data_IF_780319707051
#
_entry.id   IF_780319707051
#
_cell.length_a   1.000
_cell.length_b   1.000
_cell.length_c   1.000
_cell.angle_alpha   90.00
_cell.angle_beta   90.00
_cell.angle_gamma   90.00
#
_symmetry.space_group_name_H-M   'P 1'
#
loop_
_entity.id
_entity.type
_entity.pdbx_description
1 polymer ?
#
# COMPACT_ATOMS: atom_id res chain seq x y z
N UNK A 1 4.27 -11.27 -15.40
CA UNK A 1 5.23 -10.83 -14.31
C UNK A 1 4.66 -11.19 -13.21
N UNK A 2 5.85 -11.41 -11.89
CA UNK A 2 4.99 -11.46 -10.78
C UNK A 2 5.29 -10.39 -10.00
N UNK A 3 4.41 -10.52 -8.90
CA UNK A 3 4.41 -9.34 -7.75
C UNK A 3 5.82 -8.90 -7.09
N UNK A 4 6.45 -7.82 -7.33
CA UNK A 4 7.91 -7.49 -6.75
C UNK A 4 7.36 -5.96 -6.29
N UNK A 5 8.35 -5.28 -5.78
CA UNK A 5 8.73 -3.91 -5.69
C UNK A 5 8.74 -2.95 -6.77
N UNK A 6 8.39 -2.31 -6.90
CA UNK A 6 8.65 -1.12 -8.13
C UNK A 6 9.80 -0.40 -8.18
N UNK A 7 10.19 -0.27 -9.60
CA UNK A 7 11.10 0.09 -9.56
C UNK A 7 10.83 2.10 -9.54
N UNK A 8 9.61 2.15 -10.25
CA UNK A 8 9.25 3.07 -10.48
C UNK A 8 8.68 3.98 -9.42
N UNK A 9 7.62 3.27 -8.62
CA UNK A 9 6.83 3.69 -7.19
C UNK A 9 7.43 3.72 -6.21
N UNK A 10 8.68 4.13 -6.34
CA UNK A 10 9.93 4.24 -4.96
C UNK A 10 10.31 5.65 -4.89
N UNK A 11 11.11 6.39 -3.66
CA UNK A 11 11.53 7.52 -3.89
C UNK A 11 12.67 7.26 -4.29
N UNK A 12 13.56 8.02 -5.14
CA UNK A 12 14.99 7.92 -5.73
C UNK A 12 15.56 7.73 -4.88
N UNK A 13 15.92 7.70 -3.57
CA UNK A 13 16.77 7.29 -2.63
C UNK A 13 16.88 6.09 -1.79
N UNK A 14 15.76 4.84 -2.54
CA UNK A 14 15.43 4.08 -1.75
C UNK A 14 15.91 2.76 -2.87
N UNK A 15 17.14 1.97 -2.32
CA UNK A 15 17.53 1.41 -3.54
C UNK A 15 16.26 -0.23 -3.30
N UNK A 16 16.62 -0.83 -4.49
CA UNK A 16 15.42 -2.08 -4.49
C UNK A 16 16.61 -3.13 -4.99
N UNK A 17 16.23 -4.28 -4.12
CA UNK A 17 17.49 -5.43 -5.15
C UNK A 17 17.19 -6.35 -6.07
N UNK A 18 17.77 -6.75 -7.01
CA UNK A 18 17.99 -7.31 -8.13
C UNK A 18 16.65 -8.29 -8.25
N UNK A 19 16.38 -8.96 -7.61
CA UNK A 19 15.22 -9.70 -7.66
C UNK A 19 13.76 -9.15 -6.98
N UNK A 20 13.99 -7.73 -6.85
CA UNK A 20 13.10 -6.54 -6.29
C UNK A 20 11.95 -7.32 -4.70
N UNK A 21 12.66 -7.85 -4.20
CA UNK A 21 12.39 -8.43 -2.87
C UNK A 21 12.91 -7.59 -1.83
N UNK A 22 13.48 -7.17 -1.63
CA UNK A 22 14.26 -6.54 -0.48
C UNK A 22 14.27 -4.75 -1.13
N UNK A 23 13.99 -3.65 -0.37
CA UNK A 23 14.44 -2.68 0.02
C UNK A 23 15.50 -1.56 1.24
N UNK A 24 16.27 -0.85 0.60
CA UNK A 24 17.43 -0.61 1.30
C UNK A 24 17.24 1.22 1.48
N UNK A 25 17.15 1.72 2.40
CA UNK A 25 17.39 3.02 2.69
C UNK A 25 18.67 3.51 3.32
N UNK A 26 19.55 4.51 2.79
CA UNK A 26 20.62 5.19 3.42
C UNK A 26 20.25 6.40 3.87
N UNK A 27 19.00 7.31 3.69
CA UNK A 27 19.31 8.51 4.20
C UNK A 27 17.57 9.15 4.15
N UNK A 28 17.43 9.15 5.58
CA UNK A 28 16.02 9.74 5.75
C UNK A 28 14.82 8.86 5.55
N UNK A 29 13.45 9.13 5.75
CA UNK A 29 12.48 8.23 5.43
C UNK A 29 11.90 8.52 4.15
N UNK A 30 11.58 7.57 3.42
CA UNK A 30 11.16 7.29 1.79
C UNK A 30 10.55 6.30 1.74
N UNK A 31 9.54 6.22 1.00
CA UNK A 31 8.94 4.89 0.49
C UNK A 31 9.26 3.98 -0.97
N UNK A 32 8.44 2.90 -0.80
CA UNK A 32 8.73 2.13 -2.08
C UNK A 32 7.41 1.68 -2.06
N UNK A 33 6.41 0.95 -2.96
CA UNK A 33 5.51 0.17 -3.11
C UNK A 33 5.57 -1.20 -3.81
N UNK A 34 4.72 -1.63 -3.92
CA UNK A 34 4.62 -2.81 -4.49
C UNK A 34 3.74 -2.15 -6.16
N UNK A 35 4.26 -3.38 -6.93
CA UNK A 35 3.97 -3.16 -8.25
C UNK A 35 2.25 -3.54 -8.59
N UNK A 36 1.92 -3.95 -7.48
CA UNK A 36 0.47 -4.70 -7.47
C UNK A 36 -0.50 -4.19 -6.34
N UNK A 37 -1.52 -3.67 -6.48
CA UNK A 37 -2.53 -3.40 -5.66
C UNK A 37 -3.86 -3.78 -5.66
N UNK A 38 -4.68 -4.01 -4.57
CA UNK A 38 -5.96 -4.29 -4.35
C UNK A 38 -6.81 -3.30 -4.38
N UNK A 39 -8.36 -3.45 -5.06
CA UNK A 39 -9.22 -2.59 -4.92
C UNK A 39 -10.49 -3.42 -4.02
N UNK A 40 -10.53 -4.67 -3.83
CA UNK A 40 -11.64 -5.24 -3.09
C UNK A 40 -11.33 -7.02 -2.50
N UNK A 41 -11.86 -7.16 -1.60
CA UNK A 41 -11.33 -8.42 -0.96
C UNK A 41 -10.83 -8.58 0.16
N UNK A 42 -10.26 -9.46 0.59
CA UNK A 42 -9.14 -9.55 1.83
C UNK A 42 -8.06 -10.47 1.19
N UNK A 43 -6.57 -9.38 1.57
CA UNK A 43 -5.46 -9.78 1.50
C UNK A 43 -4.44 -9.88 2.29
N UNK A 44 -3.27 -10.68 2.34
CA UNK A 44 -2.19 -10.74 2.66
C UNK A 44 -0.47 -10.56 2.47
N UNK A 45 -0.21 -10.52 3.45
CA UNK A 45 1.92 -10.27 2.69
C UNK A 45 1.65 -9.77 4.09
N UNK A 46 3.29 -10.31 4.10
CA UNK A 46 4.70 -9.99 5.07
C UNK A 46 5.93 -8.97 4.81
N UNK A 47 6.04 -8.28 5.67
CA UNK A 47 7.45 -7.36 5.75
C UNK A 47 8.29 -8.43 6.65
N UNK A 48 9.95 -8.79 6.48
CA UNK A 48 10.83 -8.88 7.31
C UNK A 48 11.56 -7.75 7.74
N UNK A 49 11.88 -7.37 8.79
CA UNK A 49 12.96 -6.41 9.05
C UNK A 49 14.45 -6.62 8.81
N UNK A 50 15.22 -6.75 7.81
CA UNK A 50 16.05 -7.22 7.90
C UNK A 50 17.20 -6.87 8.50
N UNK A 51 17.68 -5.81 8.20
CA UNK A 51 18.58 -4.63 9.06
C UNK A 51 17.72 -3.08 9.30
N UNK A 52 17.80 -3.21 10.58
CA UNK A 52 17.70 -1.87 11.24
C UNK A 52 18.69 -1.24 11.57
N UNK A 53 20.01 -1.66 12.05
CA UNK A 53 21.26 -0.92 12.42
C UNK A 53 20.54 -0.23 13.70
N UNK A 54 21.23 1.09 14.34
CA UNK A 54 21.03 1.49 15.67
C UNK A 54 20.34 2.79 15.28
N UNK A 55 20.42 3.41 14.10
CA UNK A 55 19.46 4.58 13.74
C UNK A 55 18.96 4.50 12.79
N UNK A 56 18.12 3.08 12.55
CA UNK A 56 17.37 3.16 11.20
C UNK A 56 15.95 2.87 11.79
N UNK A 57 14.79 3.18 11.23
CA UNK A 57 13.35 3.49 11.78
C UNK A 57 12.46 2.93 10.26
N UNK A 58 11.41 2.34 10.74
CA UNK A 58 10.67 1.85 10.19
C UNK A 58 9.01 2.30 9.99
N UNK A 59 8.70 2.61 9.35
CA UNK A 59 6.93 2.30 8.70
C UNK A 59 6.41 1.36 7.74
N UNK A 60 5.59 1.21 8.15
CA UNK A 60 5.36 -0.08 7.04
C UNK A 60 3.69 -0.22 6.61
N UNK A 61 3.14 -0.73 5.60
CA UNK A 61 1.21 -0.97 5.64
C UNK A 61 1.17 -0.49 4.55
N UNK A 62 0.02 -0.09 4.12
CA UNK A 62 -0.89 0.35 2.88
C UNK A 62 -0.72 1.73 2.51
N UNK A 63 -0.41 2.04 0.97
CA UNK A 63 -0.34 2.82 0.33
C UNK A 63 -0.95 2.88 -1.01
N UNK A 64 -2.12 4.11 -1.23
CA UNK A 64 -2.82 4.03 -2.34
C UNK A 64 -2.06 5.31 -3.27
N UNK A 65 -2.32 4.77 -4.93
CA UNK A 65 -1.78 5.50 -6.15
C UNK A 65 -1.04 6.95 -5.39
N UNK A 66 -1.59 7.86 -4.84
CA UNK A 66 -1.19 9.00 -4.17
C UNK A 66 -0.85 9.53 -3.19
N UNK A 67 -0.17 8.68 -2.59
CA UNK A 67 0.59 8.51 -1.52
C UNK A 67 2.12 9.34 -1.72
N UNK A 68 2.28 10.18 -0.99
CA UNK A 68 3.76 10.78 -1.26
C UNK A 68 4.98 10.03 -0.80
N UNK A 69 6.13 9.08 -2.01
CA UNK A 69 6.68 8.45 -1.92
C UNK A 69 8.09 8.93 -1.22
N UNK A 70 8.02 10.32 -0.99
CA UNK A 70 9.18 11.16 -0.47
C UNK A 70 8.89 11.21 1.07
N UNK A 71 7.71 10.66 1.52
CA UNK A 71 7.34 10.92 3.01
C UNK A 71 6.91 9.16 3.15
N UNK A 72 7.33 9.45 5.04
CA UNK A 72 7.03 7.80 5.60
C UNK A 72 5.61 7.85 5.14
N UNK A 73 5.19 5.99 5.41
CA UNK A 73 4.55 5.49 5.61
C UNK A 73 3.28 5.91 6.57
N UNK A 74 2.10 6.50 6.44
CA UNK A 74 1.15 7.16 6.74
C UNK A 74 1.43 9.02 7.66
N UNK A 75 1.79 9.43 6.55
CA UNK A 75 2.37 10.94 6.88
C UNK A 75 0.93 11.38 6.07
N UNK A 76 0.23 11.02 5.18
CA UNK A 76 -1.00 11.90 4.34
C UNK A 76 -2.13 10.64 4.92
N UNK A 77 -3.43 11.37 4.08
CA UNK A 77 -4.64 10.60 3.80
C UNK A 77 -4.43 9.83 2.92
N UNK A 78 -3.28 9.30 2.21
CA UNK A 78 -2.97 8.10 1.30
C UNK A 78 -2.29 6.86 1.74
N UNK A 79 -2.29 7.02 2.71
CA UNK A 79 -1.55 5.81 3.32
C UNK A 79 -2.11 6.00 5.30
N UNK A 80 -1.65 4.54 5.31
CA UNK A 80 -1.74 3.84 6.47
C UNK A 80 -0.55 2.94 7.16
N UNK A 81 -0.34 3.07 8.10
CA UNK A 81 1.28 2.80 8.42
C UNK A 81 0.89 2.15 10.08
N UNK A 82 2.55 1.74 10.30
CA UNK A 82 2.36 0.86 11.39
C UNK A 82 3.80 1.27 11.69
N UNK A 83 4.20 1.49 13.02
CA UNK A 83 5.54 2.26 13.42
C UNK A 83 6.47 1.22 14.36
N UNK A 84 7.31 0.78 13.62
CA UNK A 84 8.85 -0.07 14.47
C UNK A 84 8.90 0.43 15.98
N UNK A 85 8.80 1.71 16.49
CA UNK A 85 9.42 1.99 18.07
C UNK A 85 8.33 2.09 19.21
N UNK A 86 7.67 2.25 18.69
CA UNK A 86 6.18 2.03 20.01
C UNK A 86 4.79 1.05 19.83
N UNK A 87 4.74 0.52 18.13
CA UNK A 87 3.82 -0.03 17.95
C UNK A 87 2.66 0.80 17.91
N UNK A 88 2.63 2.33 17.48
CA UNK A 88 1.55 3.18 17.06
C UNK A 88 1.21 2.80 15.37
N UNK A 89 -0.07 3.06 15.34
CA UNK A 89 -0.58 3.29 13.53
C UNK A 89 -0.42 4.78 13.68
N UNK A 90 -0.32 4.79 12.12
CA UNK A 90 -0.34 6.06 11.95
C UNK A 90 -1.31 6.40 10.27
N UNK A 91 -1.93 7.22 10.50
CA UNK A 91 -2.49 7.67 9.56
C UNK A 91 -2.87 9.53 9.83
N UNK A 92 -2.76 10.06 8.11
CA UNK A 92 -2.58 12.07 8.09
C UNK A 92 -1.68 12.13 9.25
N UNK A 93 -0.94 11.73 9.32
CA UNK A 93 0.78 11.83 10.27
C UNK A 93 0.08 12.09 11.64
N UNK A 94 -0.94 11.44 12.37
CA UNK A 94 -1.66 11.37 13.73
C UNK A 94 -1.38 9.87 13.82
N UNK A 95 -0.55 9.55 15.09
CA UNK A 95 -0.20 8.56 15.96
C UNK A 95 -1.45 7.94 16.66
N UNK A 96 -1.56 6.74 16.87
CA UNK A 96 -2.56 6.29 17.94
C UNK A 96 -2.06 5.06 18.56
N UNK A 97 -2.32 4.71 19.56
CA UNK A 97 -2.18 3.39 20.47
C UNK A 97 -2.69 2.38 19.64
N UNK A 98 -1.73 1.46 19.18
CA UNK A 98 -1.99 0.21 18.57
C UNK A 98 -1.67 -1.22 19.51
N UNK A 99 -0.33 -1.32 18.85
CA UNK A 99 0.35 -2.49 19.28
C UNK A 99 0.75 -2.22 20.50
N UNK A 100 1.10 -3.30 21.64
CA UNK A 100 1.72 -3.15 22.99
C UNK A 100 3.31 -2.72 23.22
N UNK A 101 3.32 -3.26 21.66
CA UNK A 101 4.89 -2.65 21.50
C UNK A 101 5.19 -2.55 20.22
N UNK A 102 6.71 -1.61 20.10
CA UNK A 102 7.31 -1.75 18.60
C UNK A 102 7.52 -3.33 18.10
N UNK A 103 8.15 -3.55 16.94
CA UNK A 103 9.10 -4.36 16.39
C UNK A 103 10.05 -3.71 15.85
N UNK A 104 10.94 -4.66 15.89
CA UNK A 104 12.52 -4.61 15.70
C UNK A 104 13.29 -5.38 14.31
N UNK A 105 14.57 -5.75 14.57
CA UNK A 105 15.34 -5.90 13.44
C UNK A 105 15.06 -8.04 13.83
N UNK A 106 14.95 -8.44 12.57
CA UNK A 106 14.19 -10.04 13.46
C UNK A 106 12.91 -10.23 13.01
N UNK A 107 12.24 -9.04 13.17
CA UNK A 107 10.30 -9.52 13.27
C UNK A 107 10.55 -9.45 12.06
N UNK A 108 8.85 -9.93 11.79
CA UNK A 108 8.18 -10.21 10.49
C UNK A 108 6.88 -9.52 10.73
N UNK A 109 6.73 -9.01 9.69
CA UNK A 109 5.09 -7.65 10.22
C UNK A 109 4.76 -8.36 8.96
N UNK A 110 3.20 -8.96 9.43
CA UNK A 110 1.82 -9.65 8.56
C UNK A 110 1.37 -8.26 7.94
N UNK A 111 0.55 -8.19 7.07
CA UNK A 111 -0.41 -6.73 6.90
C UNK A 111 -1.73 -7.43 6.04
N UNK A 112 -2.66 -7.28 6.78
CA UNK A 112 -4.00 -7.55 6.57
C UNK A 112 -5.38 -6.22 6.10
N UNK A 113 -5.55 -6.90 5.29
CA UNK A 113 -6.50 -5.84 4.34
C UNK A 113 -7.89 -6.65 3.99
N UNK A 114 -9.25 -6.14 4.52
CA UNK A 114 -10.01 -6.61 3.71
C UNK A 114 -11.19 -5.22 3.46
N UNK A 115 -11.35 -5.29 1.94
CA UNK A 115 -12.19 -4.31 1.35
C UNK A 115 -12.91 -4.88 0.52
N UNK A 116 -14.47 -4.96 1.33
CA UNK A 116 -15.82 -5.49 0.77
C UNK A 116 -16.27 -4.65 0.12
N UNK A 117 -16.71 -5.36 -1.41
CA UNK A 117 -16.79 -4.29 -2.45
C UNK A 117 -16.34 -3.22 -2.85
N UNK A 118 -15.32 -3.11 -2.26
CA UNK A 118 -14.03 -2.01 -2.61
C UNK A 118 -14.48 -0.92 -4.10
N UNK A 119 -14.85 -1.69 -4.78
CA UNK A 119 -14.50 -1.34 -6.14
C UNK A 119 -15.69 -0.84 -6.25
N UNK A 120 -17.00 -0.69 -5.93
CA UNK A 120 -18.35 0.09 -5.61
C UNK A 120 -18.06 1.46 -5.40
N UNK A 121 -17.01 1.49 -4.17
CA UNK A 121 -16.59 2.65 -3.30
C UNK A 121 -15.42 3.44 -4.25
N UNK A 122 -14.61 2.85 -5.01
CA UNK A 122 -13.34 3.29 -5.74
C UNK A 122 -13.60 4.65 -6.41
N UNK A 123 -13.15 6.00 -6.67
CA UNK A 123 -12.89 6.63 -7.74
C UNK A 123 -13.04 6.17 -9.14
N UNK A 124 -14.24 6.58 -10.11
CA UNK A 124 -13.99 6.29 -11.58
C UNK A 124 -12.83 6.67 -11.87
N UNK A 125 -12.07 5.53 -13.00
CA UNK A 125 -11.36 5.83 -13.97
C UNK A 125 -11.01 7.16 -14.77
N UNK A 126 -10.14 7.83 -14.71
CA UNK A 126 -10.27 9.05 -15.43
C UNK A 126 -10.74 8.75 -16.87
N UNK A 127 -11.92 9.15 -17.50
CA UNK A 127 -12.17 8.78 -18.95
C UNK A 127 -10.90 9.47 -19.95
N UNK A 128 -10.19 8.41 -20.67
CA UNK A 128 -9.69 8.73 -21.53
C UNK A 128 -10.38 8.94 -23.15
N UNK A 129 -10.27 10.34 -23.52
CA UNK A 129 -11.17 10.91 -24.81
C UNK A 129 -10.12 11.08 -26.00
N UNK A 130 -10.24 10.06 -26.90
CA UNK A 130 -9.46 10.87 -28.47
C UNK A 130 -9.72 11.70 -28.99
N UNK A 131 -8.59 12.65 -29.11
CA UNK A 131 -9.33 13.42 -29.46
C UNK A 131 -8.00 13.95 -30.70
N UNK A 132 -8.58 14.16 -32.14
CA UNK A 132 -6.82 14.43 -33.16
C UNK A 132 -6.45 13.28 -33.30
N UNK A 133 -6.82 12.08 -32.87
CA UNK A 133 -5.45 11.17 -32.67
C UNK A 133 -4.90 10.77 -31.58
N UNK A 134 -4.50 11.77 -30.51
CA UNK A 134 -3.93 11.84 -29.32
C UNK A 134 -5.12 11.63 -28.68
N UNK A 135 -4.49 10.90 -26.88
CA UNK A 135 -5.32 10.43 -26.02
C UNK A 135 -5.15 11.57 -25.03
N UNK A 136 -6.09 11.91 -24.58
CA UNK A 136 -6.47 13.53 -23.48
C UNK A 136 -7.33 11.95 -22.41
N UNK A 137 -6.63 13.11 -21.41
CA UNK A 137 -7.68 12.40 -19.86
C UNK A 137 -8.75 13.51 -20.00
N UNK A 138 -9.65 13.47 -19.57
CA UNK A 138 -11.28 14.23 -19.48
C UNK A 138 -10.89 14.61 -18.09
N UNK A 139 -10.86 15.42 -17.28
CA UNK A 139 -11.18 15.42 -16.08
C UNK A 139 -12.45 15.54 -15.61
N UNK A 140 -13.05 14.66 -14.67
CA UNK A 140 -14.50 14.93 -14.51
C UNK A 140 -14.27 15.98 -13.45
N UNK A 141 -15.56 16.89 -13.42
CA UNK A 141 -15.81 17.85 -12.22
C UNK A 141 -17.07 17.76 -11.34
N UNK A 142 -17.10 16.22 -11.02
CA UNK A 142 -18.56 15.92 -10.14
C UNK A 142 -17.62 15.68 -8.75
N UNK A 143 -18.26 15.92 -8.17
CA UNK A 143 -18.16 15.75 -6.48
C UNK A 143 -18.25 13.98 -6.58
N UNK A 144 -19.15 12.94 -7.40
CA UNK A 144 -19.17 12.02 -7.40
C UNK A 144 -17.58 11.38 -6.87
N UNK A 145 -16.92 11.57 -7.35
CA UNK A 145 -15.13 11.10 -7.72
C UNK A 145 -14.89 11.15 -6.97
N UNK A 146 -15.21 11.66 -5.60
CA UNK A 146 -14.15 11.37 -4.23
C UNK A 146 -14.84 9.95 -3.38
N UNK A 147 -13.54 9.86 -3.03
CA UNK A 147 -13.29 8.57 -2.50
C UNK A 147 -14.25 8.11 -1.57
N UNK A 148 -14.92 7.05 -1.71
CA UNK A 148 -16.39 6.77 -0.23
C UNK A 148 -15.78 5.90 0.45
N UNK A 149 -16.00 5.84 2.17
CA UNK A 149 -16.00 4.65 2.85
C UNK A 149 -16.61 3.67 2.35
N UNK A 150 -16.06 2.77 2.26
CA UNK A 150 -16.19 1.17 2.03
C UNK A 150 -16.63 0.49 3.52
N UNK A 151 -17.88 -0.22 3.43
CA UNK A 151 -18.88 -0.20 4.85
C UNK A 151 -17.75 -1.51 5.13
N UNK A 152 -17.85 -1.86 6.76
CA UNK A 152 -17.50 -3.24 7.27
C UNK A 152 -15.41 -3.15 6.47
N UNK A 153 -15.30 -2.77 5.29
CA UNK A 153 -13.90 -2.60 5.37
C UNK A 153 -12.54 -2.70 7.12
N UNK A 154 -11.67 -3.42 6.82
CA UNK A 154 -10.31 -3.45 8.01
C UNK A 154 -9.11 -3.51 7.71
N UNK A 155 -8.30 -3.00 8.22
CA UNK A 155 -6.68 -2.89 8.49
C UNK A 155 -6.40 -3.55 9.69
N UNK A 156 -5.52 -4.43 9.27
CA UNK A 156 -5.57 -5.55 10.69
C UNK A 156 -3.32 -5.90 10.42
N UNK A 157 -2.93 -5.84 11.43
CA UNK A 157 -1.24 -5.36 11.73
C UNK A 157 -0.92 -6.90 12.54
N UNK A 158 -0.37 -7.99 12.11
CA UNK A 158 0.25 -8.64 12.56
C UNK A 158 1.78 -8.84 13.30
N UNK A 159 2.30 -9.43 14.27
CA UNK A 159 3.30 -9.19 14.57
C UNK A 159 3.83 -10.57 14.79
N UNK A 160 5.22 -11.24 14.15
CA UNK A 160 5.48 -12.83 14.13
C UNK A 160 3.95 -13.69 14.01
N UNK A 161 3.25 -13.25 13.20
CA UNK A 161 1.52 -13.91 13.39
C UNK A 161 0.82 -13.74 14.39
N UNK A 162 0.86 -13.33 15.47
CA UNK A 162 0.20 -12.74 16.12
C UNK A 162 -0.84 -11.20 15.69
N UNK A 163 -2.07 -11.65 16.01
CA UNK A 163 -2.62 -10.41 15.57
C UNK A 163 -3.13 -9.28 16.73
N UNK A 164 -2.26 -7.62 15.73
CA UNK A 164 -2.34 -6.56 17.27
C UNK A 164 -3.64 -5.76 17.24
N UNK A 165 -5.12 -6.63 16.33
CA UNK A 165 -5.98 -5.90 16.67
C UNK A 165 -7.08 -5.29 15.06
N UNK A 166 -7.73 -4.94 15.26
CA UNK A 166 -8.11 -3.86 14.05
C UNK A 166 -7.39 -2.61 13.96
N UNK A 167 -6.29 -2.18 13.37
CA UNK A 167 -5.62 -0.94 13.31
C UNK A 167 -6.81 0.50 12.39
N UNK A 168 -7.55 0.05 11.55
CA UNK A 168 -8.04 0.89 10.36
C UNK A 168 -9.46 0.39 10.24
N UNK A 169 -10.27 1.26 10.39
CA UNK A 169 -12.01 0.34 9.70
C UNK A 169 -12.02 1.70 8.99
N UNK A 170 -13.36 1.49 7.85
CA UNK A 170 -13.67 2.59 7.43
C UNK A 170 -13.20 3.20 6.43
N UNK A 171 -12.15 2.10 5.94
CA UNK A 171 -11.18 2.92 4.61
C UNK A 171 -11.61 3.38 3.38
N UNK A 172 -11.49 4.28 2.52
CA UNK A 172 -11.61 5.15 1.58
C UNK A 172 -11.75 4.02 0.40
N UNK A 173 -12.70 4.18 -0.46
CA UNK A 173 -12.59 2.95 -1.67
C UNK A 173 -11.09 3.77 -2.44
N UNK A 174 -10.30 2.78 -3.17
CA UNK A 174 -9.51 3.26 -3.42
C UNK A 174 -8.76 1.83 -3.56
N UNK A 175 -7.00 1.69 -4.68
CA UNK A 175 -6.55 0.65 -4.93
C UNK A 175 -5.36 1.09 -3.52
N UNK A 176 -5.12 -0.10 -3.01
CA UNK A 176 -3.74 -0.42 -1.15
C UNK A 176 -2.79 -1.12 -2.19
N UNK A 177 -1.95 -1.11 -1.95
CA UNK A 177 -0.44 -1.36 -2.29
C UNK A 177 0.16 -1.31 -1.08
N UNK A 178 0.95 -2.72 -0.98
CA UNK A 178 2.12 -2.63 0.00
C UNK A 178 2.92 -1.72 0.13
N UNK A 179 2.99 -1.35 1.11
CA UNK A 179 4.23 -0.16 1.16
C UNK A 179 5.10 -0.31 2.37
N UNK A 180 6.31 0.22 2.22
CA UNK A 180 6.89 0.26 3.15
C UNK A 180 7.94 1.73 3.28
N UNK A 181 8.40 2.35 4.37
CA UNK A 181 9.45 3.56 4.24
C UNK A 181 10.24 3.48 5.02
N UNK A 182 11.50 3.81 5.38
CA UNK A 182 12.41 3.11 6.02
C UNK A 182 13.30 4.97 6.44
N UNK A 183 13.99 4.73 7.27
CA UNK A 183 14.74 5.70 7.57
C UNK A 183 16.52 5.24 8.60
N UNK A 184 17.25 5.84 8.04
CA UNK A 184 18.67 6.02 8.63
C UNK A 184 19.24 7.08 8.43
N UNK A 185 20.82 7.29 9.25
CA UNK A 185 21.31 8.25 9.30
C UNK A 185 22.30 8.27 7.94
N UNK A 186 22.88 9.34 7.33
CA UNK A 186 24.20 9.69 7.05
C UNK A 186 25.14 8.57 7.08
N UNK A 187 25.74 7.46 6.57
CA UNK A 187 27.01 6.57 6.44
C UNK A 187 26.79 6.00 7.85
N UNK A 188 25.29 5.32 8.07
CA UNK A 188 25.04 4.27 8.47
C UNK A 188 25.20 3.04 7.34
N UNK A 189 25.02 1.82 7.90
CA UNK A 189 24.36 0.77 7.32
C UNK A 189 23.19 1.17 6.51
N UNK A 190 22.38 0.87 5.72
CA UNK A 190 21.40 0.69 5.10
C UNK A 190 20.61 -0.30 5.56
N UNK A 191 19.47 0.74 6.21
CA UNK A 191 17.92 -0.09 6.75
C UNK A 191 17.62 -0.78 5.77
N UNK A 192 17.48 -1.87 5.65
CA UNK A 192 16.68 -3.22 4.69
C UNK A 192 15.67 -3.89 5.34
N UNK A 193 14.67 -4.06 4.63
CA UNK A 193 13.15 -4.75 4.75
C UNK A 193 12.95 -5.61 3.68
N UNK A 194 12.10 -7.06 3.46
CA UNK A 194 12.44 -8.21 2.65
C UNK A 194 10.88 -7.99 2.61
N UNK A 195 9.79 -8.20 1.50
CA UNK A 195 8.90 -8.13 1.42
C UNK A 195 8.91 -9.76 1.23
N UNK A 196 7.35 -10.56 1.77
CA UNK A 196 6.69 -11.70 1.28
C UNK A 196 5.70 -11.64 0.44
N UNK A 197 5.36 -11.71 -0.70
CA UNK A 197 3.97 -11.87 -0.93
C UNK A 197 3.22 -13.09 -1.27
N UNK A 198 3.95 -14.13 -0.48
CA UNK A 198 3.29 -15.16 -0.48
C UNK A 198 3.77 -16.09 -1.70
N UNK A 199 3.67 -17.56 -2.01
CA UNK A 199 2.11 -18.14 -0.98
C UNK A 199 3.13 -19.22 0.38
N UNK A 200 4.69 -18.77 0.21
CA UNK A 200 5.20 -19.36 1.51
C UNK A 200 5.27 -17.95 2.21
N UNK A 201 4.70 -18.06 3.66
CA UNK A 201 4.87 -17.20 4.78
C UNK A 201 5.60 -17.43 5.49
N UNK A 202 6.39 -16.74 6.17
CA UNK A 202 7.24 -17.01 7.79
C UNK A 202 5.92 -17.33 8.66
N UNK A 203 5.64 -16.20 8.87
CA UNK A 203 4.40 -16.32 10.20
C UNK A 203 2.97 -15.95 9.93
N UNK A 204 2.80 -17.29 8.93
CA UNK A 204 0.83 -16.83 8.28
C UNK A 204 0.36 -17.21 9.76
N UNK A 205 -0.51 -16.39 10.04
CA UNK A 205 -1.56 -16.71 10.92
C UNK A 205 -2.59 -18.05 11.23
N UNK A 206 -2.46 -18.79 12.03
CA UNK A 206 -3.76 -19.84 12.10
C UNK A 206 -5.05 -20.13 11.98
N UNK A 207 -5.06 -18.28 12.89
CA UNK A 207 -6.78 -18.13 12.63
C UNK A 207 -6.68 -16.33 12.51
N UNK A 208 -7.67 -15.85 11.95
CA UNK A 208 -7.96 -14.41 11.58
C UNK A 208 -9.10 -13.85 12.45
N UNK A 209 -9.19 -14.63 13.50
CA UNK A 209 -10.26 -14.16 14.38
C UNK A 209 -11.84 -13.90 14.60
N UNK A 210 -12.20 -14.94 13.04
CA UNK A 210 -13.48 -14.82 12.60
C UNK A 210 -13.48 -13.87 11.19
N UNK A 211 -12.24 -13.30 10.93
CA UNK A 211 -12.17 -12.44 9.13
C UNK A 211 -12.25 -13.46 8.35
N UNK A 212 -12.52 -12.80 7.24
CA UNK A 212 -12.97 -13.56 6.00
C UNK A 212 -11.10 -13.70 6.03
N UNK A 213 -10.63 -15.04 5.49
CA UNK A 213 -9.60 -15.62 5.10
C UNK A 213 -8.90 -15.10 3.61
N UNK A 214 -7.80 -14.25 3.59
CA UNK A 214 -7.12 -13.26 2.85
C UNK A 214 -6.66 -14.26 2.02
N UNK A 215 -6.25 -13.98 0.83
CA UNK A 215 -5.43 -14.24 -0.49
C UNK A 215 -4.11 -13.58 -0.43
N UNK A 216 -3.05 -14.42 -0.87
CA UNK A 216 -1.73 -13.55 -0.68
C UNK A 216 -1.57 -13.22 -1.57
N UNK A 217 -0.87 -11.85 -1.60
CA UNK A 217 -0.57 -10.62 -2.19
C UNK A 217 -0.17 -11.25 -3.85
N UNK A 218 0.55 -12.24 -4.13
CA UNK A 218 1.25 -13.26 -4.96
C UNK A 218 0.01 -13.18 -6.34
N UNK A 219 -1.02 -13.48 -5.79
CA UNK A 219 -2.14 -14.00 -6.43
C UNK A 219 -2.55 -12.94 -7.35
N UNK A 220 -2.45 -11.47 -6.84
CA UNK A 220 -3.14 -10.20 -7.35
C UNK A 220 -2.32 -10.27 -8.76
N UNK A 221 -4.41 -9.59 -9.84
CA UNK A 221 -3.99 -10.09 -11.10
C UNK A 221 -3.06 -8.80 -11.38
N UNK A 222 -2.70 -8.63 -12.65
CA UNK A 222 -1.85 -7.45 -13.51
C UNK A 222 -3.25 -6.58 -13.65
N UNK A 223 -3.17 -5.15 -13.28
CA UNK A 223 -4.11 -4.50 -14.15
C UNK A 223 -2.74 -4.04 -14.68
N UNK A 224 -3.07 -3.95 -15.84
CA UNK A 224 -2.55 -3.30 -17.23
C UNK A 224 -3.33 -1.85 -16.73
N UNK A 225 -2.43 -1.01 -17.57
CA UNK A 225 -3.47 0.60 -17.55
C UNK A 225 -4.69 0.55 -18.50
N UNK A 226 -5.34 0.31 -17.71
CA UNK A 226 -7.19 0.06 -18.32
C UNK A 226 -7.55 1.08 -18.97
N UNK A 227 -7.19 1.60 -20.01
CA UNK A 227 -8.21 2.43 -20.63
C UNK A 227 -8.71 2.15 -21.54
N UNK A 228 -9.66 1.80 -21.46
CA UNK A 228 -11.17 1.41 -22.30
C UNK A 228 -11.17 2.85 -23.17
N UNK A 229 -11.26 2.53 -24.29
CA UNK A 229 -11.25 4.42 -25.48
C UNK A 229 -12.49 4.06 -25.69
N UNK A 230 -13.54 4.73 -25.22
CA UNK A 230 -14.65 4.93 -25.69
C UNK A 230 -14.56 6.56 -26.69
N UNK A 231 -14.42 5.59 -28.26
CA UNK A 231 -15.20 6.73 -29.34
C UNK A 231 -16.11 7.54 -29.22
N UNK A 232 -16.29 8.86 -28.75
CA UNK A 232 -17.19 9.49 -28.42
C UNK A 232 -17.70 10.17 -29.97
N UNK A 233 -18.72 10.08 -30.65
CA UNK A 233 -19.36 11.01 -31.60
C UNK A 233 -20.66 11.65 -31.15
N UNK A 234 -20.01 13.20 -31.10
CA UNK A 234 -21.03 14.07 -31.09
C UNK A 234 -22.15 14.48 -32.13
N UNK A 235 -23.39 14.10 -31.42
CA UNK A 235 -24.58 14.79 -32.35
C UNK A 235 -24.34 16.07 -31.69
N UNK A 236 -24.36 16.59 -33.25
CA UNK A 236 -24.51 18.01 -33.19
C UNK A 236 -25.94 18.74 -33.00
N UNK A 237 -26.48 19.04 -31.61
CA UNK A 237 -27.50 19.49 -31.40
C UNK A 237 -27.50 20.97 -32.47
N UNK A 238 -28.65 20.96 -33.47
CA UNK A 238 -28.84 22.45 -34.74
C UNK A 238 -29.68 23.18 -33.67
N UNK A 239 -29.25 24.21 -33.51
CA UNK A 239 -29.95 25.74 -33.14
C UNK A 239 -31.18 25.72 -34.26
#
# INVERSE_FOLDING_TARGET
MRICLSRFYKAEKVEVSEDRMSAMSSKGYRMVRATRGVLQGAWYFEIKVVRLGDTGHTRFGWSTEMGDLQAPVGYDANSYGYRDIDGSKIHKARREKYGEEGYKEGDVIGFYINLPEGELYAPKPPRLVLYKGQRYISASDNKEDLPKVIPGSELSFFKNGVCQGAAFTDLHGGRYYPAASMYTEPNQPDCEVKFNFGPDFEFFPGDFGGRTIPLPMFEVPYHGVDGNVENGEFHKKKI
#
